data_IF_531678917840
#
_entry.id   IF_531678917840
#
_cell.length_a   1.000
_cell.length_b   1.000
_cell.length_c   1.000
_cell.angle_alpha   90.00
_cell.angle_beta   90.00
_cell.angle_gamma   90.00
#
_symmetry.space_group_name_H-M   'P 1'
#
loop_
_entity.id
_entity.type
_entity.pdbx_description
1 polymer ?
#
# COMPACT_ATOMS: atom_id res chain seq x y z
N UNK A 1 9.28 36.11 23.22
CA UNK A 1 7.85 35.29 23.61
C UNK A 1 8.29 34.30 22.84
N UNK A 2 7.71 33.33 23.27
CA UNK A 2 8.27 31.85 22.15
C UNK A 2 7.04 31.89 21.24
N UNK A 3 7.48 31.66 19.96
CA UNK A 3 6.39 31.70 18.91
C UNK A 3 6.24 30.50 18.57
N UNK A 4 5.47 29.68 18.17
CA UNK A 4 4.96 28.30 18.11
C UNK A 4 5.26 28.73 16.55
N UNK A 5 5.66 27.43 15.44
CA UNK A 5 5.96 27.05 14.29
C UNK A 5 5.14 26.24 13.74
N UNK A 6 3.54 26.35 13.29
CA UNK A 6 2.64 25.16 12.96
C UNK A 6 2.61 25.33 11.58
N UNK A 7 1.72 23.48 12.07
CA UNK A 7 1.87 22.69 10.19
C UNK A 7 1.16 23.70 9.67
N UNK A 8 1.72 24.32 8.58
CA UNK A 8 0.69 25.20 7.34
C UNK A 8 -0.59 23.97 6.82
N UNK A 9 -1.80 24.43 6.85
CA UNK A 9 -2.87 23.87 5.63
C UNK A 9 -2.92 24.90 4.74
N UNK A 10 -2.67 23.82 3.76
CA UNK A 10 -2.58 24.44 2.26
C UNK A 10 -3.91 23.39 1.10
N UNK A 11 -4.85 24.25 1.29
CA UNK A 11 -5.87 23.65 1.00
C UNK A 11 -8.01 23.20 1.99
N UNK A 12 -8.48 22.94 1.64
CA UNK A 12 -9.84 22.71 2.73
C UNK A 12 -9.58 21.29 2.62
N UNK A 13 -9.13 20.43 1.83
CA UNK A 13 -9.18 18.97 1.57
C UNK A 13 -7.71 17.92 2.56
N UNK A 14 -6.65 19.16 3.09
CA UNK A 14 -5.28 18.50 3.44
C UNK A 14 -5.62 18.19 5.25
N UNK A 15 -5.37 16.98 5.44
CA UNK A 15 -6.07 16.75 7.04
C UNK A 15 -4.25 16.47 7.61
N UNK A 16 -3.54 16.09 7.20
CA UNK A 16 -2.17 16.35 7.39
C UNK A 16 -0.96 16.20 6.37
N UNK A 17 0.27 16.91 7.32
CA UNK A 17 1.38 16.47 6.13
C UNK A 17 2.52 15.83 7.04
N UNK A 18 3.10 15.38 5.45
CA UNK A 18 4.41 14.74 6.20
C UNK A 18 6.04 15.46 6.11
N UNK A 19 6.42 15.53 7.00
CA UNK A 19 7.82 16.41 6.75
C UNK A 19 8.66 15.92 6.33
N UNK A 20 9.45 16.45 5.50
CA UNK A 20 10.29 16.05 4.59
C UNK A 20 11.95 16.05 4.84
N UNK A 21 12.24 17.49 5.01
CA UNK A 21 14.00 17.74 5.61
C UNK A 21 13.79 18.78 6.41
N UNK A 22 14.70 18.95 7.45
CA UNK A 22 14.68 19.72 8.28
C UNK A 22 15.84 21.02 7.05
N UNK A 23 15.95 22.02 7.38
CA UNK A 23 17.05 22.76 6.70
C UNK A 23 17.95 23.39 7.52
N UNK A 24 17.49 23.30 9.42
CA UNK A 24 17.75 24.04 10.51
C UNK A 24 17.89 22.91 11.20
N UNK A 25 18.51 23.11 12.29
CA UNK A 25 18.64 22.10 13.54
C UNK A 25 18.09 23.44 15.22
N UNK A 26 17.93 22.49 16.11
CA UNK A 26 17.95 22.85 17.23
C UNK A 26 19.25 23.47 17.66
N UNK A 27 18.78 24.96 18.39
CA UNK A 27 19.89 25.65 18.40
C UNK A 27 20.22 26.77 17.66
N UNK A 28 20.06 26.66 16.12
CA UNK A 28 20.54 27.42 14.95
C UNK A 28 19.39 28.55 15.33
N UNK A 29 20.37 29.70 14.66
CA UNK A 29 19.62 31.25 14.66
C UNK A 29 18.94 31.10 13.13
N UNK A 30 17.81 31.65 13.22
CA UNK A 30 16.85 31.87 12.18
C UNK A 30 16.48 32.89 12.05
N UNK A 31 16.40 33.60 10.95
CA UNK A 31 15.78 34.82 10.12
C UNK A 31 14.31 34.86 10.00
N UNK A 32 13.66 36.01 9.87
CA UNK A 32 12.30 36.15 9.13
C UNK A 32 12.56 35.79 7.59
N UNK A 33 11.52 35.20 7.18
CA UNK A 33 11.86 34.45 5.97
C UNK A 33 13.03 32.98 5.61
N UNK A 34 13.65 33.08 6.20
CA UNK A 34 14.31 32.10 6.55
C UNK A 34 13.85 30.36 6.47
N UNK A 35 13.85 29.48 5.23
CA UNK A 35 13.06 28.24 5.10
C UNK A 35 13.97 27.27 6.45
N UNK A 36 13.14 26.75 6.79
CA UNK A 36 12.76 25.90 8.14
C UNK A 36 12.71 24.55 8.09
N UNK A 37 11.69 23.64 7.06
CA UNK A 37 11.84 22.36 6.81
C UNK A 37 11.10 22.34 5.01
N UNK A 38 11.30 21.24 4.54
CA UNK A 38 9.94 21.30 3.37
C UNK A 38 8.91 20.15 4.08
N UNK A 39 7.75 20.28 3.82
CA UNK A 39 6.48 19.50 4.27
C UNK A 39 5.87 18.82 2.70
N UNK A 40 5.42 17.60 2.46
CA UNK A 40 4.93 16.64 1.70
C UNK A 40 3.42 16.66 1.71
N UNK A 41 2.36 17.02 0.95
CA UNK A 41 1.23 16.72 0.74
C UNK A 41 1.06 15.70 0.14
N UNK A 42 -0.56 15.45 0.02
CA UNK A 42 -0.93 14.31 -0.94
C UNK A 42 -1.11 15.01 -2.48
N UNK A 43 -0.21 16.00 -2.52
CA UNK A 43 -0.34 16.53 -4.08
C UNK A 43 0.91 17.04 -4.27
N UNK A 44 1.73 18.20 -3.49
CA UNK A 44 3.05 18.52 -3.72
C UNK A 44 3.83 18.73 -2.55
N UNK A 45 5.17 18.97 -2.78
CA UNK A 45 6.24 19.55 -1.85
C UNK A 45 6.11 21.10 -1.68
N UNK A 46 5.90 21.31 -0.33
CA UNK A 46 6.12 22.80 -0.03
C UNK A 46 7.11 23.01 1.25
N UNK A 47 7.63 24.38 0.78
CA UNK A 47 8.58 24.68 1.95
C UNK A 47 8.29 25.96 2.82
N UNK A 48 8.19 25.76 4.33
CA UNK A 48 8.01 26.65 5.39
C UNK A 48 9.08 27.45 5.69
N UNK A 49 8.73 29.25 5.48
CA UNK A 49 9.46 29.87 6.09
C UNK A 49 9.38 30.60 7.54
N UNK A 50 10.50 30.71 8.25
CA UNK A 50 9.90 31.72 9.61
C UNK A 50 9.47 32.48 9.42
N UNK A 51 8.12 32.74 10.16
CA UNK A 51 7.74 33.93 10.44
C UNK A 51 8.32 35.37 11.59
N UNK A 52 9.09 34.17 12.09
CA UNK A 52 10.08 35.46 13.06
C UNK A 52 11.42 35.10 13.09
N UNK A 53 12.19 36.04 13.65
CA UNK A 53 13.52 35.55 14.22
C UNK A 53 13.79 35.51 15.17
N UNK A 54 14.35 34.78 15.87
CA UNK A 54 14.93 34.12 16.92
C UNK A 54 15.64 32.37 17.09
N UNK A 55 15.85 32.04 17.80
CA UNK A 55 16.50 30.96 17.73
C UNK A 55 15.44 30.01 18.17
N UNK A 56 15.81 28.45 17.11
CA UNK A 56 15.09 27.28 17.05
C UNK A 56 15.74 26.38 18.55
N UNK A 57 14.03 26.61 19.33
CA UNK A 57 14.20 25.74 20.60
C UNK A 57 14.34 24.43 20.78
N UNK A 58 13.07 24.39 19.84
CA UNK A 58 12.30 22.78 20.21
C UNK A 58 11.88 22.44 18.63
N UNK A 59 12.13 20.91 18.47
CA UNK A 59 11.27 20.70 17.38
C UNK A 59 11.05 19.47 17.78
N UNK A 60 9.49 19.26 17.21
CA UNK A 60 8.51 18.12 17.75
C UNK A 60 8.15 16.94 16.85
N UNK A 61 8.57 16.94 15.76
CA UNK A 61 8.70 16.17 14.67
C UNK A 61 9.47 15.98 13.71
N UNK A 62 10.33 14.77 13.30
CA UNK A 62 11.73 14.13 12.78
C UNK A 62 10.75 14.24 10.91
N UNK A 63 11.87 13.89 10.74
CA UNK A 63 11.61 13.75 9.00
C UNK A 63 11.10 12.11 8.87
N UNK A 64 9.72 12.97 8.10
CA UNK A 64 9.29 11.52 7.49
C UNK A 64 7.73 11.56 8.95
N UNK A 65 7.47 12.11 10.02
CA UNK A 65 6.63 12.34 10.81
C UNK A 65 6.01 12.68 9.76
N UNK A 66 4.41 11.95 10.39
CA UNK A 66 2.84 12.63 9.94
C UNK A 66 2.14 13.50 10.78
N UNK A 67 2.48 14.91 10.28
CA UNK A 67 1.76 15.77 11.49
C UNK A 67 0.44 16.54 11.05
N UNK A 68 -0.89 16.39 11.92
CA UNK A 68 -2.20 16.98 11.70
C UNK A 68 -1.74 18.42 11.31
N UNK A 69 -2.40 19.00 9.93
CA UNK A 69 -2.54 20.32 9.74
C UNK A 69 -2.70 21.36 11.22
N UNK A 70 -2.34 22.40 11.40
CA UNK A 70 -2.35 23.07 12.88
C UNK A 70 -1.85 22.66 13.82
N UNK A 71 -0.96 21.67 13.82
CA UNK A 71 -0.64 21.09 14.87
C UNK A 71 1.00 21.84 14.91
N UNK A 72 1.35 22.03 16.36
CA UNK A 72 2.90 22.45 16.62
C UNK A 72 4.29 22.14 16.08
N UNK A 73 4.94 21.98 15.50
CA UNK A 73 5.96 21.44 14.65
C UNK A 73 7.08 21.89 15.48
N UNK A 74 7.51 23.23 15.82
CA UNK A 74 8.69 23.67 16.15
C UNK A 74 8.24 24.84 16.56
N UNK A 75 9.64 25.13 17.76
CA UNK A 75 9.24 26.63 18.64
C UNK A 75 10.20 27.49 18.06
N UNK A 76 10.34 28.93 18.04
CA UNK A 76 11.32 29.91 17.75
C UNK A 76 11.40 30.98 18.88
N UNK A 77 12.44 31.35 19.44
CA UNK A 77 12.26 32.24 20.68
C UNK A 77 14.03 32.51 21.14
N UNK A 78 13.67 33.05 22.44
CA UNK A 78 14.83 33.48 23.00
C UNK A 78 15.51 32.60 23.44
N UNK A 79 16.95 32.41 23.99
CA UNK A 79 17.76 31.21 25.20
C UNK A 79 17.23 31.79 25.92
N UNK A 80 17.05 29.78 26.76
CA UNK A 80 16.30 29.90 28.09
C UNK A 80 14.79 30.29 28.25
N UNK A 81 13.86 30.41 26.92
CA UNK A 81 12.35 31.30 27.20
C UNK A 81 11.87 29.52 27.48
N UNK A 82 10.63 29.89 28.45
CA UNK A 82 9.71 28.37 29.13
C UNK A 82 9.34 28.14 27.71
N UNK A 83 9.02 26.78 27.31
CA UNK A 83 8.06 26.53 25.98
C UNK A 83 6.88 25.33 26.40
N UNK A 84 6.90 25.52 27.51
CA UNK A 84 6.04 24.02 28.15
C UNK A 84 4.11 24.55 27.87
N UNK A 85 4.05 26.04 27.65
CA UNK A 85 3.00 26.61 27.60
C UNK A 85 2.68 25.93 25.52
N UNK A 86 3.14 25.95 24.80
CA UNK A 86 3.26 26.28 23.50
C UNK A 86 3.59 24.90 22.70
N UNK A 87 3.77 23.55 23.72
CA UNK A 87 4.16 22.39 23.24
C UNK A 87 2.80 20.95 22.69
N UNK A 88 3.20 20.89 21.70
CA UNK A 88 1.69 19.85 20.69
C UNK A 88 1.18 19.31 22.11
N UNK A 89 0.07 19.09 22.55
CA UNK A 89 -0.83 18.01 23.31
C UNK A 89 -0.59 16.83 22.10
N UNK A 90 0.25 15.98 22.83
CA UNK A 90 0.28 14.68 22.15
C UNK A 90 -0.70 14.14 22.95
N UNK A 91 -1.98 13.72 22.21
CA UNK A 91 -2.86 12.14 23.62
C UNK A 91 -2.34 11.21 22.58
N UNK A 92 -1.42 10.91 23.51
CA UNK A 92 -1.09 9.34 23.74
C UNK A 92 -2.09 8.50 23.61
N UNK A 93 -2.54 7.78 22.24
CA UNK A 93 -3.21 6.86 22.12
C UNK A 93 -2.68 5.58 23.14
N UNK A 94 -3.20 4.71 23.73
CA UNK A 94 -3.35 4.32 24.35
C UNK A 94 -2.86 2.75 23.68
N UNK A 95 -1.57 2.26 24.09
CA UNK A 95 -1.52 0.51 23.99
C UNK A 95 -2.48 0.20 24.65
N UNK A 96 -3.61 -0.76 24.12
CA UNK A 96 -4.31 -1.35 24.57
C UNK A 96 -3.24 -2.86 25.58
N UNK A 97 -2.92 -2.73 26.67
CA UNK A 97 -2.77 -3.41 27.75
C UNK A 97 -3.28 -4.47 27.77
N UNK A 98 -4.13 -5.46 27.46
CA UNK A 98 -4.76 -6.44 28.07
C UNK A 98 -4.06 -6.94 29.54
N UNK A 99 -4.85 -6.15 30.16
CA UNK A 99 -5.02 -6.65 31.89
C UNK A 99 -6.02 -7.78 31.84
N UNK A 100 -5.41 -8.73 31.96
CA UNK A 100 -5.87 -9.82 32.65
C UNK A 100 -6.44 -10.05 34.17
N UNK A 101 -7.77 -10.52 34.53
CA UNK A 101 -8.06 -9.87 35.78
C UNK A 101 -6.85 -10.55 37.05
N UNK A 102 -7.16 -10.11 37.72
CA UNK A 102 -6.58 -10.17 39.20
C UNK A 102 -8.05 -11.05 39.75
N UNK A 103 -7.55 -12.24 40.50
CA UNK A 103 -8.50 -12.65 41.99
C UNK A 103 -7.82 -13.10 41.99
N UNK A 104 -8.23 -13.21 44.19
CA UNK A 104 -7.37 -13.04 44.86
C UNK A 104 -7.19 -14.76 45.60
N UNK A 105 -6.14 -14.28 46.58
CA UNK A 105 -6.31 -15.35 47.66
C UNK A 105 -6.08 -16.87 48.37
N UNK A 106 -4.90 -16.94 48.43
CA UNK A 106 -4.24 -18.26 48.44
C UNK A 106 -5.24 -19.18 50.02
N UNK A 107 -5.39 -20.45 50.27
CA UNK A 107 -4.18 -20.81 51.06
C UNK A 107 -3.10 -22.11 51.27
N UNK A 108 -2.23 -22.38 51.60
CA UNK A 108 -1.28 -23.21 52.14
C UNK A 108 -1.80 -24.84 51.94
N UNK A 109 -1.32 -25.37 51.41
CA UNK A 109 -1.12 -26.83 52.20
C UNK A 109 -0.43 -27.91 51.22
N UNK A 110 0.58 -28.59 51.93
CA UNK A 110 1.24 -29.63 51.68
C UNK A 110 2.06 -30.53 50.55
N UNK A 111 3.11 -30.23 50.35
CA UNK A 111 4.27 -31.34 50.20
C UNK A 111 3.93 -32.23 49.23
N UNK A 112 4.13 -32.42 47.68
CA UNK A 112 4.35 -34.12 47.13
C UNK A 112 5.42 -34.00 45.83
N UNK A 113 6.40 -34.13 46.53
CA UNK A 113 7.50 -34.30 45.63
C UNK A 113 7.11 -35.58 44.32
N UNK A 114 6.92 -34.85 43.47
CA UNK A 114 7.00 -35.62 41.57
C UNK A 114 7.83 -34.51 41.47
N UNK A 115 9.02 -35.70 40.90
CA UNK A 115 10.47 -35.84 39.57
C UNK A 115 9.56 -35.27 38.36
N UNK A 116 9.31 -33.63 38.21
CA UNK A 116 8.70 -33.74 36.79
C UNK A 116 10.57 -33.65 35.97
N UNK A 117 10.72 -34.08 35.26
CA UNK A 117 12.00 -33.92 33.81
C UNK A 117 12.00 -32.48 33.77
N UNK A 118 12.79 -32.05 34.39
CA UNK A 118 13.35 -30.47 34.07
C UNK A 118 13.16 -30.07 32.55
N UNK A 119 12.58 -29.61 31.76
CA UNK A 119 12.76 -29.24 30.31
C UNK A 119 13.92 -28.33 30.19
N UNK A 120 14.47 -29.14 29.35
CA UNK A 120 16.13 -28.41 28.57
C UNK A 120 15.60 -27.76 27.12
N UNK A 121 16.24 -26.53 26.81
CA UNK A 121 15.92 -25.78 25.76
C UNK A 121 16.99 -26.33 24.58
N UNK A 122 16.34 -26.50 23.26
CA UNK A 122 17.21 -27.14 22.25
C UNK A 122 18.14 -26.30 22.29
N UNK A 123 18.48 -25.46 22.82
CA UNK A 123 19.81 -24.27 22.29
C UNK A 123 20.52 -24.14 24.08
N UNK A 124 19.90 -24.90 24.63
CA UNK A 124 20.57 -25.43 25.89
C UNK A 124 21.45 -26.81 25.77
N UNK A 125 20.64 -27.60 25.28
CA UNK A 125 21.18 -28.81 24.84
C UNK A 125 22.00 -28.78 23.87
N UNK A 126 22.04 -28.15 22.62
CA UNK A 126 23.38 -28.17 21.86
C UNK A 126 24.37 -26.94 22.40
N UNK A 127 24.36 -26.21 23.28
CA UNK A 127 25.39 -26.04 24.52
C UNK A 127 26.21 -26.76 25.38
N UNK A 128 25.35 -27.77 25.63
CA UNK A 128 25.83 -28.90 27.01
C UNK A 128 26.92 -29.34 25.91
N UNK A 129 26.01 -29.83 24.97
CA UNK A 129 26.87 -30.84 23.87
C UNK A 129 27.93 -30.88 23.05
N UNK A 130 28.10 -29.27 22.82
CA UNK A 130 29.27 -29.00 22.43
C UNK A 130 30.58 -28.33 23.88
N UNK A 131 29.87 -28.30 24.88
CA UNK A 131 31.20 -27.78 25.57
C UNK A 131 31.35 -29.25 26.84
N UNK A 132 30.38 -30.44 26.05
CA UNK A 132 30.79 -32.19 27.26
C UNK A 132 30.47 -31.64 28.54
N UNK A 133 29.13 -30.92 28.98
CA UNK A 133 28.47 -30.78 30.12
C UNK A 133 27.14 -31.02 30.49
N UNK A 134 26.96 -31.42 31.81
CA UNK A 134 25.59 -32.96 31.89
C UNK A 134 24.41 -31.22 31.79
N UNK A 135 23.47 -30.96 31.16
CA UNK A 135 22.32 -30.21 31.48
C UNK A 135 21.71 -29.75 32.63
N UNK A 136 21.82 -31.43 33.27
CA UNK A 136 20.73 -31.73 34.14
C UNK A 136 21.65 -30.95 35.46
N UNK A 137 23.15 -30.60 35.75
CA UNK A 137 23.53 -30.27 36.79
C UNK A 137 23.74 -28.61 36.89
N UNK A 138 23.00 -27.75 35.61
CA UNK A 138 22.59 -26.73 35.35
C UNK A 138 21.78 -26.50 36.61
N UNK A 139 21.54 -25.29 37.16
CA UNK A 139 20.75 -24.44 37.89
C UNK A 139 19.80 -23.47 36.85
N UNK A 140 18.64 -24.25 36.90
CA UNK A 140 17.34 -23.86 35.92
C UNK A 140 17.05 -22.34 36.21
N UNK A 141 17.37 -21.47 35.14
CA UNK A 141 16.74 -19.97 35.37
C UNK A 141 15.41 -19.18 34.32
N UNK A 142 15.27 -20.58 33.43
CA UNK A 142 14.70 -20.54 32.38
C UNK A 142 12.85 -20.18 32.98
N UNK A 143 11.84 -20.50 31.78
CA UNK A 143 10.25 -19.97 32.33
C UNK A 143 9.91 -21.51 32.80
N UNK A 144 9.23 -21.59 33.91
CA UNK A 144 8.85 -22.96 34.57
C UNK A 144 9.62 -23.79 34.50
N UNK A 145 10.72 -23.41 35.19
CA UNK A 145 12.12 -24.19 35.41
C UNK A 145 13.06 -24.64 34.66
N UNK A 146 13.02 -24.30 33.37
CA UNK A 146 13.78 -24.18 32.09
C UNK A 146 15.24 -24.00 32.03
N UNK A 147 15.80 -25.29 31.82
CA UNK A 147 17.25 -24.80 31.51
C UNK A 147 17.68 -24.27 30.40
N UNK A 148 17.84 -23.07 29.91
CA UNK A 148 18.22 -22.48 29.53
C UNK A 148 19.91 -22.22 28.96
N UNK A 149 20.02 -21.53 28.01
CA UNK A 149 21.55 -21.64 26.75
C UNK A 149 22.37 -20.93 28.68
N UNK A 150 21.70 -19.90 29.02
CA UNK A 150 22.82 -19.46 29.79
C UNK A 150 23.30 -20.26 31.30
N UNK A 151 22.22 -21.22 31.43
CA UNK A 151 22.48 -21.81 32.74
C UNK A 151 23.69 -22.93 32.73
N UNK A 152 24.29 -23.33 31.15
CA UNK A 152 24.91 -24.15 30.67
C UNK A 152 26.07 -23.36 30.57
N UNK A 153 26.32 -22.39 30.35
CA UNK A 153 27.49 -21.27 29.90
C UNK A 153 28.36 -21.20 31.41
N UNK A 154 26.78 -20.45 32.55
CA UNK A 154 27.42 -20.40 33.77
C UNK A 154 27.91 -21.94 34.61
N UNK A 155 27.05 -22.82 34.39
CA UNK A 155 28.13 -24.24 34.76
C UNK A 155 29.35 -24.31 34.13
N UNK A 156 29.54 -24.04 32.87
CA UNK A 156 30.70 -24.33 32.72
C UNK A 156 31.78 -23.15 32.67
N UNK A 157 31.47 -22.03 33.17
CA UNK A 157 32.53 -21.02 34.08
C UNK A 157 33.12 -21.51 35.51
N UNK A 158 31.84 -22.45 36.08
CA UNK A 158 31.64 -23.00 37.58
C UNK A 158 32.91 -24.26 37.30
N UNK A 159 32.89 -25.15 36.67
CA UNK A 159 33.16 -26.24 35.83
C UNK A 159 35.32 -26.01 35.74
N UNK A 160 35.73 -24.74 35.63
CA UNK A 160 36.56 -24.31 35.32
C UNK A 160 37.95 -24.20 36.23
N UNK A 161 39.20 -25.20 36.31
CA UNK A 161 40.04 -25.45 36.95
C UNK A 161 41.34 -23.92 36.77
N UNK A 162 41.35 -23.04 37.11
CA UNK A 162 42.32 -22.41 36.52
C UNK A 162 43.88 -22.69 36.55
N UNK A 163 45.01 -21.90 35.49
CA UNK A 163 46.38 -22.23 35.15
C UNK A 163 47.03 -21.71 36.17
N UNK A 164 46.22 -20.83 37.27
CA UNK A 164 46.96 -20.64 38.78
C UNK A 164 47.15 -21.79 39.63
N UNK A 165 49.11 -21.52 40.29
CA UNK A 165 49.23 -22.81 41.84
C UNK A 165 48.27 -22.93 42.56
N UNK A 166 47.57 -24.42 42.23
CA UNK A 166 46.80 -24.71 43.15
C UNK A 166 44.75 -24.51 42.72
N UNK A 167 45.01 -24.37 41.57
CA UNK A 167 43.64 -24.12 40.39
C UNK A 167 43.17 -22.67 40.07
N UNK A 168 44.01 -21.85 40.77
CA UNK A 168 43.38 -20.47 40.78
C UNK A 168 43.15 -19.40 39.72
N UNK A 169 42.03 -19.37 39.25
CA UNK A 169 41.71 -18.46 37.93
C UNK A 169 42.90 -16.99 37.96
N UNK A 170 43.82 -16.85 36.98
CA UNK A 170 44.42 -16.07 36.74
C UNK A 170 43.46 -15.07 35.41
N UNK A 171 43.81 -13.42 35.71
CA UNK A 171 43.00 -12.50 34.92
C UNK A 171 43.30 -12.94 33.47
N UNK A 172 44.82 -13.96 32.90
CA UNK A 172 44.57 -14.54 31.66
C UNK A 172 43.82 -15.40 31.22
N UNK A 173 42.91 -16.19 32.08
CA UNK A 173 41.89 -17.32 31.74
C UNK A 173 40.90 -16.75 31.73
N UNK A 174 40.68 -15.23 32.53
CA UNK A 174 39.01 -14.95 32.06
C UNK A 174 39.39 -14.14 30.75
N UNK A 175 40.67 -13.73 30.11
CA UNK A 175 40.42 -13.24 28.88
C UNK A 175 40.20 -14.27 27.39
N UNK A 176 41.10 -15.40 27.83
CA UNK A 176 41.01 -16.80 27.21
C UNK A 176 39.68 -17.08 27.01
N UNK A 177 38.92 -17.47 28.25
CA UNK A 177 37.33 -17.78 28.47
C UNK A 177 36.23 -16.76 27.85
N UNK A 178 36.80 -15.40 27.62
CA UNK A 178 35.69 -14.19 26.94
C UNK A 178 36.21 -14.70 25.40
N UNK A 179 37.61 -14.71 24.81
CA UNK A 179 37.58 -14.91 23.72
C UNK A 179 37.24 -15.62 23.07
N UNK A 180 36.85 -17.24 23.61
CA UNK A 180 36.06 -18.48 23.55
C UNK A 180 34.56 -18.01 23.21
N UNK A 181 34.35 -16.95 24.65
CA UNK A 181 33.00 -17.44 24.53
C UNK A 181 32.47 -16.42 23.19
N UNK A 182 33.38 -15.12 22.84
CA UNK A 182 32.59 -14.33 21.54
C UNK A 182 32.98 -15.54 20.25
N UNK A 183 34.43 -16.33 20.24
CA UNK A 183 34.29 -17.38 19.26
C UNK A 183 33.53 -18.27 18.90
N UNK A 184 32.41 -18.54 19.79
CA UNK A 184 31.33 -19.17 20.20
C UNK A 184 30.01 -19.04 20.20
N UNK A 185 29.73 -17.43 19.90
CA UNK A 185 28.59 -16.92 19.64
C UNK A 185 28.55 -17.13 17.75
N UNK A 186 27.63 -17.97 17.96
CA UNK A 186 27.67 -17.78 15.99
C UNK A 186 26.68 -16.52 15.67
N UNK A 187 27.63 -15.54 14.96
CA UNK A 187 27.27 -14.59 13.94
C UNK A 187 25.76 -14.77 14.07
N UNK A 188 24.77 -14.01 14.51
CA UNK A 188 23.49 -13.41 14.24
C UNK A 188 23.38 -14.01 12.50
N UNK A 189 22.49 -15.35 12.41
CA UNK A 189 22.60 -14.94 10.47
C UNK A 189 22.43 -13.65 10.08
N UNK A 190 23.09 -13.30 8.99
CA UNK A 190 23.09 -12.20 8.37
C UNK A 190 21.53 -12.27 8.14
N UNK A 191 20.65 -11.04 8.24
CA UNK A 191 19.34 -10.75 8.38
C UNK A 191 19.04 -10.88 6.33
N UNK A 192 18.60 -12.01 5.81
CA UNK A 192 18.49 -11.97 4.27
C UNK A 192 16.98 -11.61 3.95
N UNK A 193 16.97 -10.68 4.70
CA UNK A 193 15.43 -9.51 4.01
C UNK A 193 15.88 -7.87 4.40
N UNK A 194 15.30 -6.99 3.37
CA UNK A 194 15.38 -5.57 3.64
C UNK A 194 14.13 -4.76 3.62
N UNK A 195 14.14 -4.37 4.90
CA UNK A 195 12.97 -3.39 5.07
C UNK A 195 12.56 -2.43 4.39
N UNK A 196 12.05 -2.17 3.59
CA UNK A 196 11.79 -0.96 2.15
C UNK A 196 10.70 -0.43 3.35
N UNK A 197 11.16 1.03 4.05
CA UNK A 197 9.93 1.98 4.51
C UNK A 197 9.26 2.46 2.93
N UNK A 198 7.48 2.58 3.07
CA UNK A 198 6.68 2.52 2.19
C UNK A 198 6.85 4.31 1.96
N UNK A 199 6.89 4.52 0.37
CA UNK A 199 6.09 5.98 0.32
C UNK A 199 5.15 6.48 0.19
N UNK A 200 4.72 7.84 0.38
CA UNK A 200 3.47 8.31 0.90
C UNK A 200 2.24 7.60 -0.05
N UNK A 201 2.53 7.92 -1.30
CA UNK A 201 1.53 7.48 -2.35
C UNK A 201 1.53 5.98 -2.25
N UNK A 202 2.23 5.06 -1.72
CA UNK A 202 1.96 3.39 -1.35
C UNK A 202 1.12 3.54 -0.32
N UNK A 203 1.11 3.90 0.77
CA UNK A 203 0.72 4.11 2.04
C UNK A 203 -0.60 5.14 1.91
N UNK A 204 -1.27 5.47 1.01
CA UNK A 204 -2.44 6.03 0.29
C UNK A 204 -3.23 5.32 -0.35
N UNK A 205 -2.23 4.56 -1.39
CA UNK A 205 -2.80 3.31 -1.89
C UNK A 205 -3.26 2.34 -1.36
N UNK A 206 -2.44 1.91 -0.27
CA UNK A 206 -2.70 0.83 0.87
C UNK A 206 -4.04 1.16 1.59
N UNK A 207 -4.23 2.27 2.06
CA UNK A 207 -5.55 2.58 2.74
C UNK A 207 -6.64 2.62 2.14
N UNK A 208 -6.49 3.05 0.67
CA UNK A 208 -8.04 3.20 -0.24
C UNK A 208 -7.99 1.52 -0.71
N UNK A 209 -7.45 0.94 -1.11
CA UNK A 209 -7.46 -0.51 -1.74
C UNK A 209 -7.86 -1.40 -0.18
N UNK A 210 -7.45 -1.10 0.91
CA UNK A 210 -8.49 -1.91 2.35
C UNK A 210 -9.15 -1.24 2.30
N UNK A 211 -9.98 -0.08 2.25
CA UNK A 211 -10.83 0.48 2.69
C UNK A 211 -11.78 0.09 1.46
N UNK A 212 -11.38 -0.08 0.34
CA UNK A 212 -12.48 -0.72 -0.37
C UNK A 212 -12.49 -1.70 -0.95
N UNK A 213 -11.43 -3.41 0.16
CA UNK A 213 -12.31 -4.53 0.28
C UNK A 213 -12.97 -4.24 1.34
N UNK A 214 -12.69 -3.77 2.55
CA UNK A 214 -13.14 -3.88 4.21
C UNK A 214 -14.53 -3.32 3.84
N UNK A 215 -14.89 -2.35 2.96
CA UNK A 215 -16.28 -1.82 3.22
C UNK A 215 -17.33 -2.02 2.20
N UNK A 216 -16.80 -2.24 0.95
CA UNK A 216 -17.71 -2.69 -0.26
C UNK A 216 -17.72 -4.31 -0.18
N UNK A 217 -19.00 -4.91 -0.78
CA UNK A 217 -19.56 -6.02 -0.79
C UNK A 217 -19.26 -6.70 -2.60
N UNK A 218 -17.69 -6.55 -2.95
CA UNK A 218 -17.55 -6.51 -4.15
C UNK A 218 -17.61 -8.12 -4.90
N UNK A 219 -18.08 -8.25 -5.80
CA UNK A 219 -18.63 -9.31 -6.56
C UNK A 219 -17.91 -8.92 -7.78
N UNK A 220 -17.43 -9.86 -8.37
CA UNK A 220 -17.03 -10.03 -10.19
C UNK A 220 -17.30 -11.31 -11.08
N UNK A 221 -18.35 -10.80 -11.94
CA UNK A 221 -19.14 -11.40 -12.99
C UNK A 221 -17.77 -11.49 -14.34
N UNK A 222 -17.73 -12.59 -14.68
CA UNK A 222 -16.27 -12.36 -16.28
C UNK A 222 -17.12 -13.47 -17.28
N UNK A 223 -16.85 -12.78 -18.63
CA UNK A 223 -17.16 -13.08 -19.94
C UNK A 223 -16.09 -12.75 -20.63
N UNK A 224 -16.30 -13.82 -22.01
CA UNK A 224 -15.48 -13.77 -23.29
C UNK A 224 -16.53 -13.22 -24.19
N UNK A 225 -15.74 -12.24 -25.42
CA UNK A 225 -16.39 -11.95 -26.62
C UNK A 225 -15.29 -12.30 -27.80
N UNK A 226 -16.09 -12.21 -28.75
CA UNK A 226 -14.85 -12.66 -30.16
C UNK A 226 -14.45 -11.07 -30.81
N UNK A 227 -13.30 -11.14 -30.59
CA UNK A 227 -12.08 -9.92 -30.63
C UNK A 227 -11.95 -9.41 -32.45
N UNK A 228 -13.05 -10.24 -33.36
CA UNK A 228 -12.38 -10.53 -34.54
C UNK A 228 -12.86 -8.91 -35.44
N UNK A 229 -14.13 -8.75 -34.74
CA UNK A 229 -14.58 -7.38 -34.99
C UNK A 229 -13.30 -6.02 -34.70
N UNK A 230 -12.67 -5.71 -33.58
CA UNK A 230 -12.64 -4.89 -33.74
C UNK A 230 -11.10 -5.36 -33.93
N UNK A 231 -10.69 -6.09 -33.51
CA UNK A 231 -9.05 -6.76 -34.21
C UNK A 231 -9.05 -6.22 -35.98
N UNK A 232 -9.93 -6.77 -36.60
CA UNK A 232 -9.94 -6.26 -38.04
C UNK A 232 -10.40 -4.78 -38.82
N UNK A 233 -11.15 -4.12 -37.88
CA UNK A 233 -11.32 -2.70 -37.62
C UNK A 233 -10.00 -1.85 -37.62
N UNK A 234 -9.51 -2.55 -35.95
CA UNK A 234 -8.07 -1.85 -35.95
C UNK A 234 -6.94 -2.05 -37.01
N UNK A 235 -6.71 -3.13 -37.60
CA UNK A 235 -5.81 -3.61 -38.60
C UNK A 235 -6.66 -2.66 -40.38
N UNK A 236 -7.90 -2.13 -40.62
CA UNK A 236 -7.94 -1.59 -41.14
C UNK A 236 -7.72 0.01 -40.86
N UNK A 237 -7.75 0.52 -39.76
CA UNK A 237 -7.35 1.93 -39.50
C UNK A 237 -5.86 2.15 -39.51
N UNK A 238 -4.95 1.14 -39.20
CA UNK A 238 -3.82 0.84 -39.30
C UNK A 238 -3.41 1.13 -40.62
N UNK A 239 -3.78 0.52 -41.78
CA UNK A 239 -3.32 0.80 -43.15
C UNK A 239 -4.07 1.86 -43.93
N UNK A 240 -4.80 2.36 -43.87
CA UNK A 240 -5.93 4.05 -43.68
C UNK A 240 -4.82 4.76 -43.10
N UNK A 241 -4.08 4.70 -42.01
CA UNK A 241 -3.75 5.77 -40.70
C UNK A 241 -2.42 6.79 -41.95
N UNK A 242 -1.77 6.40 -42.67
CA UNK A 242 -0.65 6.90 -43.51
C UNK A 242 -1.30 7.80 -44.84
N UNK A 243 -2.60 7.02 -45.33
CA UNK A 243 -3.12 8.18 -46.37
C UNK A 243 -4.02 8.94 -45.68
N UNK A 244 -4.97 9.31 -44.59
CA UNK A 244 -6.01 9.81 -44.06
C UNK A 244 -5.99 10.39 -42.88
N UNK A 245 -4.75 10.65 -42.41
CA UNK A 245 -4.06 10.84 -41.34
C UNK A 245 -5.18 10.89 -40.18
N UNK A 246 -5.28 9.46 -39.72
CA UNK A 246 -5.97 8.74 -39.16
C UNK A 246 -5.35 8.58 -37.80
N UNK A 247 -5.11 9.00 -36.61
CA UNK A 247 -4.62 8.52 -35.33
C UNK A 247 -4.68 6.99 -35.36
N UNK A 248 -3.34 6.75 -34.39
CA UNK A 248 -3.00 5.22 -33.99
C UNK A 248 -4.17 5.00 -33.05
N UNK A 249 -5.25 4.33 -33.41
CA UNK A 249 -6.24 3.99 -32.16
C UNK A 249 -6.03 2.21 -32.12
N UNK A 250 -5.72 2.11 -30.61
CA UNK A 250 -5.14 0.87 -29.75
C UNK A 250 -6.58 0.31 -29.69
N UNK A 251 -6.44 -0.96 -29.23
CA UNK A 251 -7.38 -1.72 -28.36
C UNK A 251 -8.15 -1.61 -27.29
N UNK A 252 -7.52 -0.85 -26.56
CA UNK A 252 -7.50 -0.10 -25.69
C UNK A 252 -8.29 1.05 -25.52
N UNK A 253 -8.66 2.13 -26.39
CA UNK A 253 -9.09 3.06 -27.50
C UNK A 253 -10.61 3.15 -27.64
N UNK A 254 -10.57 2.16 -28.48
CA UNK A 254 -11.98 0.77 -28.73
C UNK A 254 -12.60 0.42 -27.73
N UNK A 255 -12.06 -0.28 -26.34
CA UNK A 255 -12.27 -0.67 -25.58
C UNK A 255 -13.11 0.78 -24.85
N UNK A 256 -12.85 2.01 -24.48
CA UNK A 256 -12.97 2.98 -23.53
C UNK A 256 -14.12 3.66 -24.71
N UNK A 257 -13.88 3.74 -25.73
CA UNK A 257 -15.23 3.79 -26.22
C UNK A 257 -16.36 2.83 -26.23
N UNK A 258 -16.07 2.07 -26.27
CA UNK A 258 -17.35 1.32 -26.36
C UNK A 258 -17.86 1.25 -25.12
N UNK A 259 -17.15 1.16 -23.65
CA UNK A 259 -17.49 1.55 -22.61
C UNK A 259 -18.05 2.53 -22.46
N UNK A 260 -17.68 3.86 -22.95
CA UNK A 260 -18.39 5.23 -23.07
C UNK A 260 -20.02 5.15 -23.87
N UNK A 261 -20.17 4.54 -24.40
CA UNK A 261 -21.63 4.11 -25.33
C UNK A 261 -22.36 3.14 -24.46
N UNK A 262 -21.83 2.52 -23.29
CA UNK A 262 -23.37 1.48 -23.48
C UNK A 262 -23.22 1.71 -21.85
N UNK A 263 -22.64 2.47 -20.58
CA UNK A 263 -22.59 2.90 -19.94
C UNK A 263 -23.76 3.67 -19.43
N UNK A 264 -24.19 4.44 -20.34
CA UNK A 264 -25.34 5.58 -20.02
C UNK A 264 -26.47 4.91 -19.54
N UNK A 265 -26.50 3.73 -20.40
CA UNK A 265 -27.93 3.15 -20.16
C UNK A 265 -27.87 1.91 -18.50
N UNK A 266 -26.81 1.83 -18.47
CA UNK A 266 -26.42 1.08 -17.06
C UNK A 266 -26.38 2.62 -15.67
N UNK A 267 -27.13 3.30 -15.48
CA UNK A 267 -27.13 4.31 -14.56
C UNK A 267 -26.17 3.88 -12.85
N UNK A 268 -26.94 2.98 -12.91
CA UNK A 268 -26.30 1.97 -11.43
C UNK A 268 -24.89 1.63 -11.53
N UNK A 269 -24.34 1.42 -12.14
CA UNK A 269 -23.17 1.40 -12.99
C UNK A 269 -21.77 2.68 -13.20
N UNK A 270 -22.61 3.71 -13.25
CA UNK A 270 -22.23 4.75 -13.97
C UNK A 270 -22.53 5.83 -12.70
N UNK A 271 -22.19 5.85 -11.40
CA UNK A 271 -22.86 5.94 -9.85
C UNK A 271 -21.67 5.97 -9.05
N UNK A 272 -21.77 6.56 -8.04
CA UNK A 272 -21.36 6.65 -6.93
C UNK A 272 -22.00 6.22 -5.41
N UNK A 273 -21.83 4.97 -4.69
CA UNK A 273 -22.06 5.07 -3.36
C UNK A 273 -21.67 5.66 -2.48
N UNK A 274 -22.48 6.42 -1.69
CA UNK A 274 -22.69 7.42 -0.86
C UNK A 274 -23.30 6.84 0.69
N UNK A 275 -23.18 5.55 0.92
CA UNK A 275 -24.01 5.38 2.22
C UNK A 275 -25.49 5.05 1.99
N UNK A 276 -26.17 6.65 2.15
CA UNK A 276 -27.64 6.32 2.29
C UNK A 276 -28.23 6.76 1.08
N UNK A 277 -27.48 6.68 -0.12
CA UNK A 277 -27.93 7.22 -1.42
C UNK A 277 -26.61 6.69 -2.44
N UNK A 278 -27.21 6.81 -3.87
CA UNK A 278 -26.77 6.57 -4.80
C UNK A 278 -26.43 7.54 -5.72
N UNK A 279 -25.38 8.55 -6.10
CA UNK A 279 -25.02 9.68 -6.87
C UNK A 279 -24.54 9.25 -8.27
N UNK A 280 -25.79 9.11 -9.28
CA UNK A 280 -25.60 8.26 -10.56
C UNK A 280 -25.53 9.61 -11.12
N UNK A 281 -24.76 9.16 -12.24
CA UNK A 281 -23.89 10.66 -13.23
C UNK A 281 -24.69 10.86 -14.51
N UNK A 282 -24.79 11.64 -15.07
CA UNK A 282 -25.59 12.18 -16.52
C UNK A 282 -24.45 12.03 -17.34
N UNK A 283 -23.39 11.98 -17.47
CA UNK A 283 -22.27 11.95 -18.38
C UNK A 283 -21.07 10.86 -17.67
N UNK A 284 -20.51 10.01 -18.99
CA UNK A 284 -19.67 9.14 -18.08
C UNK A 284 -18.10 9.15 -18.19
N UNK A 285 -17.67 9.69 -16.90
CA UNK A 285 -15.95 10.11 -16.97
C UNK A 285 -15.17 8.70 -16.20
N UNK A 286 -14.59 8.36 -16.95
CA UNK A 286 -13.70 7.13 -17.36
C UNK A 286 -12.23 7.28 -16.70
N UNK A 287 -12.23 6.77 -15.15
CA UNK A 287 -10.81 6.58 -14.88
C UNK A 287 -10.46 5.46 -15.71
N UNK A 288 -9.09 5.71 -16.07
CA UNK A 288 -7.87 4.48 -16.68
C UNK A 288 -6.80 4.80 -15.67
N UNK A 289 -6.54 3.36 -15.44
CA UNK A 289 -6.09 2.54 -14.32
C UNK A 289 -4.50 2.31 -15.20
N UNK A 290 -3.61 3.63 -14.65
CA UNK A 290 -2.33 3.47 -15.38
C UNK A 290 -0.85 2.55 -14.24
N UNK A 291 -0.59 2.19 -15.10
CA UNK A 291 0.98 2.02 -14.34
C UNK A 291 2.05 2.94 -14.50
N UNK A 292 2.75 3.32 -13.22
CA UNK A 292 3.27 4.33 -13.25
C UNK A 292 4.76 3.78 -12.34
N UNK A 293 6.42 4.30 -12.63
CA UNK A 293 6.95 3.94 -11.22
C UNK A 293 6.30 4.50 -9.90
N UNK A 294 5.65 5.67 -9.96
CA UNK A 294 5.08 5.99 -8.68
C UNK A 294 4.24 5.01 -7.70
N UNK A 295 3.30 4.09 -8.69
CA UNK A 295 2.38 3.78 -7.93
C UNK A 295 1.02 3.37 -9.01
N UNK A 296 0.23 3.02 -8.76
CA UNK A 296 -1.01 2.92 -9.98
C UNK A 296 -1.68 4.16 -9.58
N UNK A 297 -1.71 5.00 -10.92
CA UNK A 297 -2.80 6.18 -10.85
C UNK A 297 -3.59 5.74 -11.53
N UNK A 298 -5.11 6.62 -11.36
CA UNK A 298 -6.00 6.24 -12.81
C UNK A 298 -6.68 8.29 -12.55
N UNK A 299 -6.31 8.79 -13.89
CA UNK A 299 -6.41 9.65 -14.45
C UNK A 299 -8.08 9.28 -15.15
N UNK A 300 -8.98 10.61 -15.13
CA UNK A 300 -10.00 10.67 -15.27
C UNK A 300 -10.58 11.12 -16.96
N UNK A 301 -10.79 10.34 -17.54
CA UNK A 301 -11.25 11.10 -19.00
C UNK A 301 -12.94 11.66 -18.73
N UNK A 302 -13.11 12.86 -18.84
CA UNK A 302 -14.32 13.46 -18.67
C UNK A 302 -15.23 13.29 -19.75
N UNK A 303 -16.47 13.38 -19.64
CA UNK A 303 -17.47 13.49 -20.62
C UNK A 303 -17.34 12.27 -21.60
N UNK A 304 -16.79 11.64 -21.14
CA UNK A 304 -16.34 10.43 -22.54
C UNK A 304 -17.15 10.21 -23.41
N UNK A 305 -18.61 9.97 -23.05
CA UNK A 305 -19.74 9.45 -23.54
C UNK A 305 -20.53 10.68 -25.01
N UNK A 306 -19.74 11.86 -24.87
CA UNK A 306 -19.82 12.89 -25.95
C UNK A 306 -18.74 12.80 -26.97
N UNK A 307 -17.47 12.26 -26.52
CA UNK A 307 -16.37 12.45 -27.34
C UNK A 307 -16.46 11.65 -28.89
N UNK A 308 -15.75 11.80 -29.71
CA UNK A 308 -15.48 10.50 -31.02
C UNK A 308 -14.05 9.71 -30.34
N UNK A 309 -14.03 8.81 -31.02
CA UNK A 309 -13.29 7.76 -30.94
C UNK A 309 -11.69 8.43 -31.05
N UNK A 310 -11.50 9.23 -31.83
CA UNK A 310 -10.31 10.05 -31.84
C UNK A 310 -9.83 10.85 -30.63
N UNK A 311 -11.16 11.73 -30.62
CA UNK A 311 -10.34 12.63 -28.69
C UNK A 311 -10.50 11.97 -28.00
N UNK A 312 -11.36 10.70 -27.92
CA UNK A 312 -10.88 9.41 -26.63
C UNK A 312 -9.35 8.83 -26.80
N UNK A 313 -9.10 8.50 -27.78
CA UNK A 313 -7.66 8.46 -28.43
C UNK A 313 -6.81 9.50 -27.89
N UNK A 314 -6.88 10.49 -28.30
CA UNK A 314 -5.75 11.36 -28.12
C UNK A 314 -5.55 11.87 -26.75
N UNK A 315 -7.02 12.36 -25.95
CA UNK A 315 -6.76 12.85 -24.35
C UNK A 315 -6.69 11.59 -23.68
N UNK A 316 -6.75 9.96 -24.02
CA UNK A 316 -6.61 9.02 -23.13
C UNK A 316 -4.71 8.97 -23.41
N UNK A 317 -4.59 8.98 -24.52
CA UNK A 317 -2.61 9.00 -24.26
C UNK A 317 -2.22 9.71 -23.78
N UNK A 318 -2.90 11.67 -24.05
CA UNK A 318 -2.26 12.73 -23.32
C UNK A 318 -2.05 12.26 -21.48
N UNK A 319 -3.40 11.68 -21.29
CA UNK A 319 -3.27 11.26 -19.57
C UNK A 319 -2.69 10.17 -19.61
N UNK A 320 -2.44 9.24 -19.93
CA UNK A 320 -1.33 8.09 -19.62
C UNK A 320 0.40 9.11 -19.69
N UNK A 321 0.60 9.47 -20.91
CA UNK A 321 1.67 10.15 -20.83
C UNK A 321 2.21 11.21 -19.51
N UNK A 322 1.09 12.05 -19.02
CA UNK A 322 1.81 13.35 -18.17
C UNK A 322 1.45 12.04 -16.63
N UNK A 323 0.56 10.87 -16.62
CA UNK A 323 1.25 10.22 -15.47
C UNK A 323 2.43 9.70 -15.30
N UNK A 324 3.17 8.96 -16.70
CA UNK A 324 4.06 8.10 -16.63
C UNK A 324 5.16 9.26 -16.01
N UNK A 325 5.32 10.71 -16.64
CA UNK A 325 5.98 11.56 -16.39
C UNK A 325 6.44 12.47 -15.36
N UNK A 326 5.11 12.09 -14.66
CA UNK A 326 4.47 12.65 -13.37
C UNK A 326 4.17 14.33 -13.28
N UNK A 327 3.53 14.46 -14.25
CA UNK A 327 3.20 15.84 -15.02
C UNK A 327 1.43 16.21 -14.89
N UNK A 328 1.28 14.90 -13.83
CA UNK A 328 -0.58 15.25 -14.53
C UNK A 328 -0.95 15.80 -13.65
N UNK A 329 -1.99 17.16 -13.72
CA UNK A 329 -3.05 17.50 -12.78
C UNK A 329 -3.50 16.85 -12.06
N UNK A 330 -3.45 16.86 -10.72
CA UNK A 330 -4.04 16.65 -9.73
C UNK A 330 -5.76 16.60 -9.32
N UNK A 331 -6.15 17.19 -10.43
CA UNK A 331 -7.64 17.38 -10.08
C UNK A 331 -8.14 16.25 -11.39
N UNK A 332 -7.21 15.58 -12.34
CA UNK A 332 -7.65 14.84 -13.38
C UNK A 332 -7.33 13.59 -12.38
N UNK A 333 -7.07 13.34 -11.27
CA UNK A 333 -7.42 12.10 -10.59
C UNK A 333 -8.73 11.84 -9.73
N UNK A 334 -9.43 12.87 -9.84
CA UNK A 334 -10.85 12.91 -8.97
C UNK A 334 -11.89 12.56 -10.09
N UNK A 335 -13.18 12.65 -9.59
CA UNK A 335 -14.11 12.41 -10.27
C UNK A 335 -14.95 11.89 -11.48
N UNK A 336 -14.05 10.93 -11.42
CA UNK A 336 -14.01 9.10 -12.43
C UNK A 336 -15.66 8.92 -11.94
N UNK A 337 -16.33 7.98 -12.54
CA UNK A 337 -17.74 7.70 -12.56
C UNK A 337 -17.68 5.88 -12.20
N UNK A 338 -16.33 5.66 -13.59
CA UNK A 338 -16.45 4.56 -13.65
C UNK A 338 -15.24 4.20 -14.11
N UNK A 339 -13.87 2.81 -13.62
CA UNK A 339 -12.79 2.66 -13.85
C UNK A 339 -12.60 1.54 -15.25
N UNK A 340 -11.93 1.72 -15.92
CA UNK A 340 -10.88 0.72 -16.88
C UNK A 340 -9.68 -0.02 -16.24
N UNK A 341 -9.64 -0.99 -16.11
CA UNK A 341 -8.31 -1.24 -15.78
C UNK A 341 -8.01 -2.57 -16.77
N UNK A 342 -6.90 -2.30 -17.72
CA UNK A 342 -6.53 -3.30 -18.36
C UNK A 342 -4.64 -3.78 -18.53
N UNK A 343 -5.30 -4.96 -18.55
CA UNK A 343 -4.08 -6.30 -18.22
C UNK A 343 -3.54 -6.85 -19.49
N UNK A 344 -4.36 -6.83 -20.43
CA UNK A 344 -4.15 -7.49 -21.47
C UNK A 344 -3.02 -7.76 -22.44
N UNK A 345 -2.01 -6.44 -22.38
CA UNK A 345 -0.90 -6.96 -22.78
C UNK A 345 -0.06 -7.68 -21.72
N UNK A 346 -0.17 -7.43 -20.98
CA UNK A 346 0.62 -8.56 -19.58
C UNK A 346 -0.23 -9.92 -20.08
N UNK A 347 -1.01 -10.63 -20.78
CA UNK A 347 -1.40 -11.75 -21.44
C UNK A 347 -2.41 -12.42 -19.75
N UNK A 348 -3.04 -11.45 -19.45
CA UNK A 348 -3.73 -11.71 -17.89
C UNK A 348 -5.26 -12.35 -18.56
N UNK A 349 -5.65 -13.86 -18.76
CA UNK A 349 -6.96 -14.10 -18.87
C UNK A 349 -8.11 -13.80 -18.47
N UNK A 350 -7.77 -13.35 -17.05
CA UNK A 350 -9.08 -12.95 -15.76
C UNK A 350 -8.34 -12.47 -14.91
N UNK A 351 -8.87 -11.59 -13.97
CA UNK A 351 -8.47 -10.95 -12.75
C UNK A 351 -10.09 -10.22 -12.08
N UNK A 352 -9.83 -10.34 -10.97
CA UNK A 352 -10.96 -9.21 -9.80
C UNK A 352 -9.88 -7.92 -9.80
N UNK A 353 -10.42 -6.71 -10.65
CA UNK A 353 -9.96 -5.44 -10.36
C UNK A 353 -10.60 -5.26 -8.99
N UNK A 354 -10.00 -4.33 -8.03
CA UNK A 354 -10.82 -3.60 -7.09
C UNK A 354 -11.48 -2.06 -7.58
N UNK A 355 -12.62 -2.14 -7.14
CA UNK A 355 -13.10 -0.61 -6.81
C UNK A 355 -12.37 0.37 -6.53
N UNK A 356 -12.08 1.22 -7.13
CA UNK A 356 -11.92 2.31 -6.86
C UNK A 356 -13.06 3.56 -6.14
N UNK A 357 -13.15 3.83 -4.63
CA UNK A 357 -13.89 4.39 -3.83
C UNK A 357 -14.21 5.90 -4.38
N UNK A 358 -15.29 6.46 -4.93
CA UNK A 358 -16.79 5.65 -4.33
C UNK A 358 -17.58 5.42 -5.32
N UNK A 359 -16.89 4.64 -6.28
CA UNK A 359 -17.60 4.35 -7.59
C UNK A 359 -17.86 2.68 -7.35
N UNK A 360 -18.87 2.36 -7.94
CA UNK A 360 -19.79 1.33 -8.32
C UNK A 360 -19.43 0.36 -8.44
N UNK A 361 -18.28 0.51 -9.73
CA UNK A 361 -18.29 -0.84 -10.30
C UNK A 361 -16.73 -0.04 -11.07
N UNK A 362 -15.92 -1.28 -11.72
CA UNK A 362 -14.73 -1.09 -12.45
C UNK A 362 -14.67 -2.48 -13.21
N UNK A 363 -14.61 -1.88 -14.56
CA UNK A 363 -13.82 -3.16 -15.78
C UNK A 363 -12.23 -3.43 -15.76
N UNK A 364 -12.03 -4.96 -15.74
CA UNK A 364 -10.91 -5.13 -16.12
C UNK A 364 -10.88 -5.81 -17.80
N UNK A 365 -10.11 -5.37 -18.47
CA UNK A 365 -9.98 -5.66 -19.36
C UNK A 365 -8.92 -6.76 -19.86
N UNK A 366 -9.00 -8.04 -20.46
CA UNK A 366 -7.69 -9.06 -20.33
C UNK A 366 -7.37 -9.35 -21.53
N UNK A 367 -6.52 -10.43 -21.66
CA UNK A 367 -5.73 -10.71 -22.64
C UNK A 367 -6.68 -11.46 -23.99
N UNK A 368 -6.35 -11.39 -25.27
CA UNK A 368 -6.21 -11.98 -26.19
C UNK A 368 -5.78 -13.82 -26.37
N UNK A 369 -7.16 -14.44 -26.19
CA UNK A 369 -6.62 -15.90 -26.40
C UNK A 369 -7.11 -16.79 -27.78
N UNK A 370 -6.75 -17.86 -28.36
CA UNK A 370 -7.25 -18.21 -29.18
C UNK A 370 -8.30 -19.45 -28.68
N UNK A 371 -10.04 -19.38 -28.73
CA UNK A 371 -10.73 -20.15 -28.05
C UNK A 371 -11.39 -20.89 -29.44
N UNK A 372 -11.48 -22.18 -28.89
CA UNK A 372 -12.55 -22.81 -30.49
C UNK A 372 -13.96 -22.96 -30.37
N UNK A 373 -15.37 -22.68 -31.41
CA UNK A 373 -16.13 -22.89 -31.39
C UNK A 373 -16.77 -23.90 -32.16
N UNK A 374 -17.68 -24.54 -31.94
CA UNK A 374 -18.64 -25.34 -33.04
C UNK A 374 -19.83 -24.51 -33.72
N UNK A 375 -19.54 -24.83 -35.03
CA UNK A 375 -20.43 -24.17 -35.97
C UNK A 375 -22.01 -24.62 -35.94
N UNK A 376 -22.95 -24.32 -36.30
CA UNK A 376 -23.71 -24.41 -36.93
C UNK A 376 -24.10 -26.06 -37.87
N UNK A 377 -23.15 -26.10 -38.66
CA UNK A 377 -22.52 -26.95 -39.63
C UNK A 377 -21.57 -28.29 -38.86
N UNK A 378 -21.67 -28.11 -37.81
CA UNK A 378 -20.82 -28.97 -36.82
C UNK A 378 -19.54 -28.42 -37.07
N UNK A 379 -18.95 -27.69 -37.60
CA UNK A 379 -17.96 -27.48 -38.04
C UNK A 379 -16.87 -26.89 -36.90
N UNK A 380 -15.39 -27.18 -36.78
CA UNK A 380 -14.95 -26.17 -35.60
C UNK A 380 -14.11 -24.97 -35.53
N UNK A 381 -14.44 -24.00 -35.46
CA UNK A 381 -12.92 -22.41 -35.77
C UNK A 381 -12.80 -22.05 -34.96
N UNK A 382 -11.35 -21.86 -34.90
CA UNK A 382 -10.25 -20.72 -33.76
C UNK A 382 -11.15 -19.21 -33.92
N UNK A 383 -11.30 -18.34 -33.13
CA UNK A 383 -11.40 -17.22 -32.58
C UNK A 383 -10.59 -16.91 -31.80
N UNK A 384 -10.31 -15.80 -32.03
CA UNK A 384 -9.69 -14.61 -30.56
C UNK A 384 -10.75 -14.22 -29.90
N UNK A 385 -10.29 -14.47 -28.69
CA UNK A 385 -11.73 -14.35 -27.44
C UNK A 385 -10.70 -13.23 -26.41
N UNK A 386 -11.45 -12.11 -26.23
CA UNK A 386 -10.80 -11.68 -24.97
C UNK A 386 -11.93 -11.20 -23.70
N UNK A 387 -11.14 -11.21 -22.97
CA UNK A 387 -12.01 -11.82 -21.26
C UNK A 387 -12.26 -10.06 -21.00
N UNK A 388 -12.95 -9.80 -20.34
CA UNK A 388 -13.64 -9.01 -19.66
C UNK A 388 -13.89 -9.81 -17.86
N UNK A 389 -13.60 -8.42 -17.35
CA UNK A 389 -14.07 -9.04 -16.17
C UNK A 389 -14.94 -7.58 -15.13
N UNK A 390 -15.76 -7.62 -14.78
CA UNK A 390 -16.54 -6.42 -14.35
C UNK A 390 -16.98 -6.85 -12.71
N UNK A 391 -15.79 -6.05 -11.58
CA UNK A 391 -16.09 -5.94 -10.49
C UNK A 391 -17.41 -4.74 -10.23
N UNK A 392 -18.34 -5.05 -9.28
CA UNK A 392 -19.37 -4.32 -9.12
C UNK A 392 -19.34 -4.48 -7.14
N UNK A 393 -20.09 -3.50 -6.59
CA UNK A 393 -20.84 -3.34 -5.37
C UNK A 393 -22.04 -3.74 -5.05
N UNK A 394 -22.26 -4.92 -4.53
CA UNK A 394 -23.59 -5.65 -4.26
C UNK A 394 -24.38 -5.07 -3.76
N UNK A 395 -23.75 -3.49 -2.70
CA UNK A 395 -24.71 -3.04 -1.68
C UNK A 395 -25.27 -1.66 -2.96
N UNK A 396 -24.76 -1.53 -4.02
CA UNK A 396 -25.27 -0.39 -5.14
C UNK A 396 -26.14 -1.28 -6.06
N UNK A 397 -25.97 -2.11 -6.60
CA UNK A 397 -26.65 -2.92 -7.90
C UNK A 397 -26.78 -4.76 -7.30
N UNK A 398 -27.88 -5.22 -8.16
CA UNK A 398 -27.57 -7.08 -8.28
C UNK A 398 -26.58 -7.00 -9.58
N UNK A 399 -26.63 -8.80 -9.19
CA UNK A 399 -25.95 -9.44 -10.49
C UNK A 399 -26.63 -9.40 -11.95
N UNK A 400 -27.60 -9.47 -11.72
CA UNK A 400 -28.71 -9.60 -13.16
C UNK A 400 -28.45 -8.02 -13.92
N UNK A 401 -28.57 -6.96 -13.35
CA UNK A 401 -28.15 -5.53 -14.12
C UNK A 401 -27.00 -5.48 -14.33
N UNK A 402 -25.85 -5.97 -13.92
CA UNK A 402 -24.57 -5.49 -14.07
C UNK A 402 -24.05 -6.89 -15.04
N UNK A 403 -24.43 -8.14 -15.37
CA UNK A 403 -24.62 -9.23 -16.24
C UNK A 403 -25.27 -8.89 -17.18
N UNK A 404 -25.95 -7.71 -17.53
CA UNK A 404 -26.68 -6.73 -19.02
C UNK A 404 -25.86 -6.28 -19.10
N UNK A 405 -25.54 -5.04 -18.19
CA UNK A 405 -24.09 -4.76 -18.71
C UNK A 405 -22.90 -5.26 -19.84
N UNK A 406 -22.56 -6.27 -18.92
CA UNK A 406 -21.52 -7.13 -19.38
C UNK A 406 -21.75 -7.58 -20.95
N UNK A 407 -23.48 -8.62 -21.28
CA UNK A 407 -23.75 -8.59 -22.08
C UNK A 407 -24.42 -8.16 -23.59
N UNK A 408 -24.46 -6.50 -23.24
CA UNK A 408 -24.61 -5.19 -23.98
C UNK A 408 -23.33 -5.12 -24.36
N UNK A 409 -21.96 -4.77 -23.33
CA UNK A 409 -20.48 -4.24 -24.02
C UNK A 409 -19.84 -5.70 -24.75
N UNK A 410 -20.56 -6.61 -24.31
CA UNK A 410 -19.86 -7.82 -25.50
C UNK A 410 -20.26 -7.64 -26.75
N UNK A 411 -21.82 -7.58 -27.12
CA UNK A 411 -22.47 -7.08 -28.02
C UNK A 411 -21.92 -6.20 -29.37
N UNK A 412 -21.57 -4.97 -28.11
CA UNK A 412 -21.24 -3.74 -28.76
C UNK A 412 -19.87 -3.98 -29.38
N UNK A 413 -18.94 -4.95 -28.55
CA UNK A 413 -17.63 -4.97 -29.14
C UNK A 413 -17.72 -5.78 -30.40
N UNK A 414 -18.61 -7.11 -30.30
CA UNK A 414 -18.74 -7.59 -31.40
C UNK A 414 -19.11 -7.13 -32.81
N UNK A 415 -19.82 -6.26 -32.16
CA UNK A 415 -20.27 -5.77 -33.76
C UNK A 415 -19.99 -4.27 -33.55
N UNK A 416 -19.13 -3.91 -33.37
CA UNK A 416 -18.47 -2.32 -32.57
C UNK A 416 -18.44 -1.40 -34.10
N UNK A 417 -18.41 -1.53 -35.24
CA UNK A 417 -18.81 -0.39 -36.65
C UNK A 417 -20.15 -0.76 -36.24
N UNK A 418 -21.12 -0.93 -35.97
CA UNK A 418 -22.94 -0.42 -35.94
C UNK A 418 -22.88 0.35 -34.48
N UNK A 419 -21.74 0.39 -33.75
CA UNK A 419 -21.58 1.22 -32.55
C UNK A 419 -21.24 2.53 -32.73
N UNK A 420 -20.57 2.60 -34.36
CA UNK A 420 -20.11 4.13 -34.58
C UNK A 420 -21.08 4.78 -35.21
N UNK A 421 -22.58 4.38 -35.54
CA UNK A 421 -23.24 5.20 -36.17
C UNK A 421 -24.20 5.48 -35.60
N UNK A 422 -23.99 5.24 -33.99
CA UNK A 422 -25.05 6.15 -32.83
C UNK A 422 -24.27 6.29 -32.03
#
# INVERSE_FOLDING_TARGET
>A
MATAVIMPRQGQSVESCVIGEWFKKVGDDVGEGELLFSYETDKAVFEEAAKVSGKLLAVFFGVGDDVPCLETVAVIGAEGEDISGVAPKVEAEPEQREEAPAEAAAPAAALQTAERARGISPRAKNAAERLRLDPAMAAPTGPNGRVIERDIAALAAESRTGSGLGGRLLPCDMETAKRQVEELTPAAPAEEYEDVKLTNIRKVIAKSMHQSLSEMAQLTHTVSFDATCIMNYRKQLKLAAEKLDVPNITLNDIMLYAVSRVLPRHPDLNAHYLGDSIRRFRHVNLGLAVDTPRGLMVPTLFNADEKSLREISSEAKALIAACQEGSINPDLLQGGSFTVSNLGSLGIEHFTPVINPPQTGILGVCGITERVRTGKDGGISVYPAMGLSLTYDHRSLDGAPASRFLAELKTALESFTALLIG
#
